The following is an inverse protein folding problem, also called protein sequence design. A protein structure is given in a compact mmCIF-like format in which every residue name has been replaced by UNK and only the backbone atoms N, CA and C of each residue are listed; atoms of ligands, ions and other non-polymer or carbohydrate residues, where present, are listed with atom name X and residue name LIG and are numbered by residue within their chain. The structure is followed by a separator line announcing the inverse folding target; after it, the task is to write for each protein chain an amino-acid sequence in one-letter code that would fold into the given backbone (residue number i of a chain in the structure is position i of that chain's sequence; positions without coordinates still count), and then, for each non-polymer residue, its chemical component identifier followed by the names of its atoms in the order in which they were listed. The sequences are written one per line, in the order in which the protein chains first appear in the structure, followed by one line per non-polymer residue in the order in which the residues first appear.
data_IF_100629365134
#
_entry.id   IF_100629365134
#
_cell.length_a   1.000
_cell.length_b   1.000
_cell.length_c   1.000
_cell.angle_alpha   90.00
_cell.angle_beta   90.00
_cell.angle_gamma   90.00
#
_symmetry.space_group_name_H-M   'P 1'
#
loop_
_entity.id
_entity.type
_entity.pdbx_description
1 polymer ?
#
# COMPACT_ATOMS: atom_id res chain seq x y z
N UNK A 1 0.20 3.35 -33.50
CA UNK A 1 0.81 2.56 -32.29
C UNK A 1 -0.33 2.31 -31.43
N UNK A 2 -1.18 1.36 -30.82
CA UNK A 2 -2.29 1.14 -29.61
C UNK A 2 -1.27 0.59 -28.65
N UNK A 3 -1.46 1.41 -27.46
CA UNK A 3 -0.90 1.11 -26.26
C UNK A 3 -0.66 -0.11 -25.78
N UNK A 4 0.01 -1.03 -25.13
CA UNK A 4 -0.43 -2.16 -24.53
C UNK A 4 -0.82 -1.91 -23.31
N UNK A 5 -1.85 -2.50 -23.00
CA UNK A 5 -2.45 -2.92 -21.45
C UNK A 5 -1.70 -3.12 -20.33
N UNK A 6 -1.47 -2.42 -19.34
CA UNK A 6 -1.04 -3.60 -18.03
C UNK A 6 -1.84 -3.66 -17.37
N UNK A 7 -2.44 -5.09 -17.78
CA UNK A 7 -3.23 -5.81 -16.97
C UNK A 7 -3.37 -6.21 -15.64
N UNK A 8 -3.69 -4.78 -14.71
CA UNK A 8 -3.38 -5.26 -12.87
C UNK A 8 -4.19 -6.23 -12.44
N UNK A 9 -5.36 -6.75 -12.87
CA UNK A 9 -6.23 -7.57 -12.53
C UNK A 9 -5.76 -9.22 -12.99
N UNK A 10 -4.96 -9.48 -13.95
CA UNK A 10 -4.64 -10.89 -14.64
C UNK A 10 -2.92 -10.75 -13.79
N UNK A 11 -2.43 -9.69 -13.73
CA UNK A 11 -1.24 -9.56 -12.67
C UNK A 11 -1.29 -9.98 -11.10
N UNK A 12 -2.48 -9.36 -10.44
CA UNK A 12 -2.70 -9.22 -9.59
C UNK A 12 -3.33 -10.87 -8.60
N UNK A 13 -4.04 -11.53 -9.63
CA UNK A 13 -4.47 -12.64 -9.86
C UNK A 13 -2.98 -13.87 -9.72
N UNK A 14 -2.10 -13.37 -10.30
CA UNK A 14 -0.72 -14.23 -9.96
C UNK A 14 -0.11 -14.10 -8.89
N UNK A 15 0.24 -13.06 -8.40
CA UNK A 15 0.73 -12.71 -6.95
C UNK A 15 -0.20 -13.63 -6.19
N UNK A 16 -1.50 -13.42 -6.40
CA UNK A 16 -2.00 -14.20 -5.36
C UNK A 16 -2.08 -15.84 -5.46
N UNK A 17 -1.55 -16.36 -6.21
CA UNK A 17 -1.79 -17.47 -6.93
C UNK A 17 0.23 -17.87 -6.15
N UNK A 18 0.87 -17.13 -6.62
CA UNK A 18 2.26 -16.97 -5.81
C UNK A 18 2.24 -17.06 -4.22
N UNK A 19 1.43 -16.34 -3.50
CA UNK A 19 0.81 -15.85 -2.00
C UNK A 19 0.43 -17.64 -1.85
N UNK A 20 -0.68 -17.87 -2.34
CA UNK A 20 -1.27 -18.87 -1.76
C UNK A 20 0.06 -20.27 -1.63
N UNK A 21 0.96 -20.14 -2.59
CA UNK A 21 2.28 -21.10 -2.53
C UNK A 21 2.70 -21.18 -1.50
N UNK A 22 2.95 -20.33 -1.61
CA UNK A 22 3.75 -19.89 0.33
C UNK A 22 3.12 -20.05 1.62
N UNK A 23 2.00 -19.26 1.65
CA UNK A 23 1.25 -19.97 2.56
C UNK A 23 1.25 -21.57 2.84
N UNK A 24 0.77 -22.27 1.68
CA UNK A 24 0.46 -23.31 1.95
C UNK A 24 2.06 -24.25 2.73
N UNK A 25 3.08 -23.67 2.23
CA UNK A 25 4.19 -24.36 2.70
C UNK A 25 4.45 -23.77 3.93
N UNK A 26 4.42 -22.95 4.65
CA UNK A 26 4.32 -22.03 5.76
C UNK A 26 3.70 -23.01 6.52
N UNK A 27 2.50 -23.14 6.26
CA UNK A 27 1.44 -24.32 7.00
C UNK A 27 1.79 -25.89 7.50
N UNK A 28 2.37 -26.19 6.07
CA UNK A 28 2.47 -27.53 6.15
C UNK A 28 3.99 -27.73 6.87
N UNK A 29 5.44 -27.21 7.01
CA UNK A 29 6.44 -26.93 6.89
C UNK A 29 6.74 -26.19 8.39
N UNK A 30 6.15 -25.72 8.94
CA UNK A 30 6.29 -24.92 10.30
C UNK A 30 4.68 -24.96 11.13
N UNK A 31 3.32 -24.86 10.52
CA UNK A 31 2.44 -25.53 11.06
C UNK A 31 1.76 -23.54 11.72
N UNK A 32 2.62 -22.83 10.73
CA UNK A 32 2.13 -21.27 10.96
C UNK A 32 1.02 -21.06 9.71
N UNK A 33 -0.11 -20.31 9.89
CA UNK A 33 -0.72 -19.92 8.90
C UNK A 33 -0.91 -18.50 9.32
N UNK A 34 -0.31 -17.48 8.12
CA UNK A 34 -0.10 -16.06 8.27
C UNK A 34 -1.82 -15.50 9.44
N UNK A 35 -1.80 -14.36 9.72
CA UNK A 35 -2.76 -13.57 10.12
C UNK A 35 -2.82 -12.32 9.71
N UNK A 36 -3.89 -11.48 9.01
CA UNK A 36 -4.45 -10.45 8.55
C UNK A 36 -4.94 -9.69 9.27
N UNK A 37 -5.01 -8.54 10.48
CA UNK A 37 -6.25 -8.26 11.05
C UNK A 37 -6.78 -7.01 10.01
N UNK A 38 -7.75 -6.31 9.75
CA UNK A 38 -8.46 -5.47 8.91
C UNK A 38 -9.44 -4.63 10.07
N UNK A 39 -9.12 -3.44 10.69
CA UNK A 39 -9.67 -2.30 11.33
C UNK A 39 -10.37 -1.44 10.65
N UNK A 40 -11.29 -1.44 10.19
CA UNK A 40 -12.39 -0.34 9.87
C UNK A 40 -12.46 0.36 11.10
N UNK A 41 -13.09 1.73 11.02
CA UNK A 41 -13.82 3.03 12.17
C UNK A 41 -14.85 3.61 11.31
N UNK A 42 -16.18 3.48 11.36
CA UNK A 42 -17.43 4.06 10.71
C UNK A 42 -17.89 3.14 9.35
N UNK A 43 -18.66 3.98 8.50
CA UNK A 43 -19.50 3.64 7.93
C UNK A 43 -19.22 4.28 6.54
N UNK A 44 -18.00 4.44 6.07
CA UNK A 44 -17.99 5.19 4.82
C UNK A 44 -18.24 3.56 3.67
N UNK A 45 -18.93 3.78 2.98
CA UNK A 45 -19.45 2.72 1.66
C UNK A 45 -17.96 2.38 0.40
N UNK A 46 -17.42 3.35 0.91
CA UNK A 46 -15.42 2.73 -0.27
C UNK A 46 -15.21 2.29 0.58
N UNK A 47 -14.99 2.33 1.99
CA UNK A 47 -14.06 1.91 2.75
C UNK A 47 -14.51 0.26 3.13
N UNK A 48 -15.82 0.07 2.88
CA UNK A 48 -16.54 -1.16 2.99
C UNK A 48 -16.15 -2.07 2.35
N UNK A 49 -16.00 -1.55 0.71
CA UNK A 49 -16.00 -2.18 -0.32
C UNK A 49 -14.60 -3.35 -0.40
N UNK A 50 -13.63 -2.08 0.25
CA UNK A 50 -12.51 -2.45 0.05
C UNK A 50 -11.97 -3.33 1.47
N UNK A 51 -12.00 -2.97 2.38
CA UNK A 51 -12.21 -4.06 3.79
C UNK A 51 -12.77 -5.19 3.31
N UNK A 52 -14.14 -5.64 2.97
CA UNK A 52 -14.89 -6.67 2.34
C UNK A 52 -13.84 -7.77 1.48
N UNK A 53 -13.19 -6.66 0.46
CA UNK A 53 -12.51 -7.09 -0.79
C UNK A 53 -10.83 -7.56 -0.07
N UNK A 54 -10.53 -7.30 0.73
CA UNK A 54 -8.74 -7.39 1.20
C UNK A 54 -9.15 -9.16 2.57
N UNK A 55 -10.14 -8.86 3.19
CA UNK A 55 -11.13 -10.09 3.82
C UNK A 55 -11.16 -11.19 2.80
N UNK A 56 -11.63 -11.10 1.95
CA UNK A 56 -12.35 -12.16 1.24
C UNK A 56 -10.58 -12.88 0.53
N UNK A 57 -9.63 -11.75 -0.15
CA UNK A 57 -8.78 -12.15 -0.71
C UNK A 57 -7.53 -12.66 -0.10
N UNK A 58 -7.43 -12.61 1.50
CA UNK A 58 -6.51 -13.07 2.22
C UNK A 58 -7.48 -14.37 2.80
N UNK A 59 -8.46 -14.78 2.79
CA UNK A 59 -9.21 -16.21 3.08
C UNK A 59 -8.77 -16.56 1.58
N UNK A 60 -8.96 -16.37 0.38
CA UNK A 60 -8.52 -16.91 -1.17
C UNK A 60 -7.03 -17.79 -0.74
N UNK A 61 -6.27 -16.81 -0.03
CA UNK A 61 -4.59 -17.14 -0.46
C UNK A 61 -4.61 -18.02 0.39
N UNK A 62 -5.69 -18.86 1.94
CA UNK A 62 -4.92 -19.82 3.18
C UNK A 62 -4.81 -19.12 3.87
N UNK A 63 -4.88 -17.57 3.91
CA UNK A 63 -4.62 -16.83 5.77
C UNK A 63 -5.80 -16.98 6.64
N UNK A 64 -5.66 -16.58 7.77
CA UNK A 64 -6.38 -16.00 8.77
C UNK A 64 -6.78 -14.51 8.43
N UNK A 65 -7.72 -14.27 8.35
CA UNK A 65 -8.07 -12.95 8.23
C UNK A 65 -9.36 -12.57 9.76
N UNK A 66 -9.05 -11.67 10.49
CA UNK A 66 -9.20 -10.90 11.85
C UNK A 66 -10.34 -8.93 11.11
N UNK A 67 -11.28 -9.36 11.13
CA UNK A 67 -12.16 -8.05 10.59
C UNK A 67 -12.78 -7.48 12.12
N UNK A 68 -11.90 -6.27 12.52
CA UNK A 68 -12.81 -5.27 13.72
C UNK A 68 -13.26 -4.11 12.95
N UNK A 69 -14.56 -4.03 13.44
CA UNK A 69 -15.65 -3.09 12.60
C UNK A 69 -15.72 -1.92 13.60
N UNK A 70 -15.58 -1.36 14.03
CA UNK A 70 -15.77 -0.50 15.14
C UNK A 70 -16.24 1.17 14.28
N UNK A 71 -17.58 1.28 15.59
CA UNK A 71 -18.53 2.99 15.24
C UNK A 71 -17.74 3.80 14.89
N UNK A 72 -18.73 4.76 14.24
CA UNK A 72 -17.89 6.20 13.71
C UNK A 72 -17.61 7.25 14.81
N UNK A 73 -17.98 6.79 15.98
CA UNK A 73 -17.84 7.52 17.12
C UNK A 73 -16.93 6.86 18.25
N UNK A 74 -16.13 5.99 17.74
CA UNK A 74 -15.27 5.15 18.72
C UNK A 74 -14.42 6.02 19.07
N UNK A 75 -14.00 6.47 19.71
CA UNK A 75 -13.07 6.88 20.42
C UNK A 75 -11.12 6.60 20.35
N UNK A 76 -10.53 7.43 20.45
CA UNK A 76 -8.97 7.36 20.11
C UNK A 76 -8.27 6.51 20.92
N UNK A 77 -8.54 6.33 22.23
CA UNK A 77 -8.12 5.39 23.29
C UNK A 77 -8.70 4.14 23.01
N UNK A 78 -9.90 3.92 22.33
CA UNK A 78 -10.68 2.20 22.47
C UNK A 78 -9.44 2.21 20.58
N UNK A 79 -9.18 2.77 19.95
CA UNK A 79 -8.57 2.25 18.93
C UNK A 79 -7.16 1.95 19.07
N UNK A 80 -6.48 3.20 20.08
CA UNK A 80 -5.34 2.05 20.31
C UNK A 80 -5.44 1.36 20.91
N UNK A 81 -6.10 1.19 22.22
CA UNK A 81 -6.16 -0.01 22.49
C UNK A 81 -6.43 -1.22 21.80
N UNK A 82 -7.10 -1.64 20.83
CA UNK A 82 -7.34 -2.32 19.73
C UNK A 82 -6.34 -2.62 18.73
N UNK A 83 -5.05 -1.38 18.74
CA UNK A 83 -4.02 -1.64 18.40
C UNK A 83 -3.15 -1.92 18.66
N UNK A 84 -2.87 -1.71 20.06
CA UNK A 84 -1.94 -2.45 21.11
C UNK A 84 -2.36 -4.18 21.28
N UNK A 85 -3.83 -4.21 21.69
CA UNK A 85 -3.98 -5.88 21.15
C UNK A 85 -3.49 -6.93 20.35
N UNK A 86 -3.97 -5.92 19.09
CA UNK A 86 -3.46 -6.67 17.49
C UNK A 86 -1.41 -7.10 17.65
N UNK A 87 -1.04 -5.93 18.23
CA UNK A 87 0.60 -5.79 18.20
C UNK A 87 0.96 -7.04 19.25
N UNK A 88 0.46 -7.14 20.29
CA UNK A 88 0.77 -7.97 21.24
C UNK A 88 0.42 -9.64 20.98
N UNK A 89 -0.64 -9.83 19.77
CA UNK A 89 -0.98 -11.16 19.31
C UNK A 89 0.04 -11.70 18.44
N UNK A 90 0.27 -12.98 18.77
CA UNK A 90 1.02 -14.03 17.73
C UNK A 90 0.20 -14.45 16.89
N UNK A 91 -0.90 -14.28 16.86
CA UNK A 91 -1.87 -14.91 15.46
C UNK A 91 -1.24 -13.88 14.58
N UNK A 92 -1.43 -12.37 14.54
CA UNK A 92 -1.98 -11.65 14.04
C UNK A 92 -0.10 -11.39 13.75
N UNK A 93 0.06 -11.47 12.33
CA UNK A 93 1.58 -10.91 10.97
C UNK A 93 1.09 -9.48 10.82
N UNK A 94 0.46 -9.20 10.34
CA UNK A 94 -0.35 -7.88 9.41
C UNK A 94 -1.40 -6.98 10.32
N UNK A 95 -1.01 -5.90 10.21
CA UNK A 95 -2.44 -4.95 10.77
C UNK A 95 -2.78 -3.92 9.77
N UNK A 96 -3.70 -3.58 9.39
CA UNK A 96 -4.13 -2.74 8.32
C UNK A 96 -5.40 -1.93 8.87
N UNK A 97 -5.34 -0.70 8.89
CA UNK A 97 -6.16 0.50 9.60
C UNK A 97 -6.89 0.72 8.12
N UNK A 98 -7.75 0.89 8.02
CA UNK A 98 -8.64 1.65 6.30
C UNK A 98 -8.59 2.76 7.04
N UNK A 99 -7.85 3.72 6.13
CA UNK A 99 -8.10 4.91 5.43
C UNK A 99 -9.05 5.85 4.94
N UNK A 100 -9.38 6.74 4.70
CA UNK A 100 -9.55 7.95 5.95
C UNK A 100 -10.33 7.56 7.33
N UNK A 101 -9.54 7.87 8.26
CA UNK A 101 -10.37 7.73 9.40
C UNK A 101 -11.65 9.05 9.31
N UNK A 102 -12.41 8.69 10.38
CA UNK A 102 -13.33 10.39 10.66
C UNK A 102 -12.36 10.89 11.52
N UNK A 103 -12.88 11.90 11.29
CA UNK A 103 -12.01 13.47 11.78
C UNK A 103 -11.63 13.44 13.62
N UNK A 104 -11.89 13.01 13.88
CA UNK A 104 -12.22 13.57 15.57
C UNK A 104 -10.77 12.14 15.96
N UNK A 105 -9.95 11.76 14.68
CA UNK A 105 -9.41 10.51 15.27
C UNK A 105 -8.08 11.21 14.42
N UNK A 106 -6.54 11.28 15.20
CA UNK A 106 -5.54 11.31 14.50
C UNK A 106 -4.74 9.99 13.54
N UNK A 107 -4.87 10.11 11.96
CA UNK A 107 -4.71 8.76 11.75
C UNK A 107 -2.72 8.52 11.63
N UNK A 108 -2.09 9.75 11.40
CA UNK A 108 -0.76 9.64 11.96
C UNK A 108 -0.56 9.12 13.16
N UNK A 109 -0.97 9.38 14.22
CA UNK A 109 -0.77 8.80 15.89
C UNK A 109 -1.31 7.32 15.74
N UNK A 110 -2.49 6.95 14.90
CA UNK A 110 -3.05 5.32 14.65
C UNK A 110 -2.24 4.74 13.92
N UNK A 111 -1.54 5.69 12.84
CA UNK A 111 -0.42 4.48 12.08
C UNK A 111 0.64 4.42 12.83
N UNK A 112 1.22 4.78 13.72
CA UNK A 112 2.24 5.17 14.25
C UNK A 112 2.61 4.07 15.60
N UNK A 113 0.98 3.77 16.02
CA UNK A 113 0.54 2.66 17.00
C UNK A 113 1.04 1.37 16.32
N UNK A 114 0.77 1.05 14.82
CA UNK A 114 0.90 0.04 14.84
C UNK A 114 2.30 -0.52 14.40
N UNK A 115 3.05 -2.08 15.14
CA UNK A 115 4.34 -2.47 14.83
C UNK A 115 4.72 -2.22 13.68
N UNK A 116 6.09 -1.48 13.72
CA UNK A 116 6.76 -1.67 12.03
C UNK A 116 6.96 -3.07 11.16
N UNK A 117 6.88 -3.56 12.43
CA UNK A 117 6.75 -5.40 11.38
C UNK A 117 5.75 -5.53 11.06
N UNK A 118 4.73 -5.57 11.52
CA UNK A 118 3.13 -5.95 11.74
C UNK A 118 2.22 -4.42 10.69
N UNK A 119 2.81 -3.68 10.11
CA UNK A 119 2.58 -2.50 9.43
C UNK A 119 2.75 -2.94 7.96
N UNK A 120 1.86 -4.00 7.27
CA UNK A 120 1.59 -4.74 6.14
C UNK A 120 1.55 -3.45 4.49
N UNK A 121 0.87 -2.34 5.66
CA UNK A 121 0.19 -1.35 4.50
C UNK A 121 1.82 -0.10 4.27
N UNK A 122 2.75 -0.30 5.08
CA UNK A 122 3.90 0.72 4.93
C UNK A 122 4.10 1.88 5.19
N UNK A 123 2.52 2.50 6.26
CA UNK A 123 2.61 4.03 5.86
C UNK A 123 3.67 4.06 7.70
N UNK A 124 3.87 3.32 8.25
CA UNK A 124 4.86 3.32 9.59
C UNK A 124 5.56 3.99 9.64
N UNK A 125 6.06 5.46 10.15
CA UNK A 125 7.28 6.41 10.04
C UNK A 125 8.38 5.61 9.96
N UNK A 126 8.80 4.81 10.70
CA UNK A 126 10.19 4.09 10.42
C UNK A 126 10.14 3.25 8.89
N UNK A 127 9.29 2.82 8.49
CA UNK A 127 9.20 2.01 7.37
C UNK A 127 9.29 2.98 5.97
N UNK A 128 8.64 3.90 6.39
CA UNK A 128 9.10 5.17 5.63
C UNK A 128 10.81 5.57 5.63
N UNK A 129 11.20 5.48 6.74
CA UNK A 129 12.73 6.65 6.80
C UNK A 129 13.43 5.34 6.81
N UNK A 130 13.38 4.06 6.31
CA UNK A 130 13.88 2.72 5.58
C UNK A 130 13.84 3.13 4.50
N UNK A 131 12.89 2.94 3.63
CA UNK A 131 12.37 3.07 2.18
C UNK A 131 13.21 4.37 1.56
N UNK A 132 13.01 5.53 2.83
CA UNK A 132 13.80 6.77 1.98
C UNK A 132 15.44 6.39 1.98
N UNK A 133 15.83 5.25 2.93
CA UNK A 133 17.25 5.32 2.82
C UNK A 133 17.97 4.11 1.99
N UNK A 134 16.73 3.71 1.54
CA UNK A 134 17.22 2.71 0.43
C UNK A 134 17.06 1.00 1.38
N UNK A 135 17.26 1.01 2.46
CA UNK A 135 17.07 -0.34 3.61
C UNK A 135 15.69 -1.30 3.39
N UNK A 136 16.04 -2.30 3.58
CA UNK A 136 14.74 -3.23 4.07
C UNK A 136 13.74 -3.15 4.22
N UNK A 137 12.18 -2.76 4.52
CA UNK A 137 11.31 -2.39 5.31
C UNK A 137 9.65 -3.18 4.41
N UNK A 138 8.99 -2.94 5.22
CA UNK A 138 7.30 -2.79 4.63
C UNK A 138 7.54 -1.15 3.42
N UNK A 139 6.66 -1.77 2.52
CA UNK A 139 6.72 -0.62 1.61
C UNK A 139 4.78 -0.15 1.00
N UNK A 140 4.68 1.09 1.14
CA UNK A 140 3.93 1.20 0.81
C UNK A 140 2.51 0.30 -0.66
N UNK A 141 1.41 -0.20 0.08
CA UNK A 141 1.32 -1.00 -0.81
C UNK A 141 0.75 -0.85 -2.60
N UNK A 142 0.33 0.17 -2.77
CA UNK A 142 -0.51 0.83 -4.08
C UNK A 142 0.86 1.29 -4.72
N UNK A 143 2.16 2.15 -4.17
CA UNK A 143 3.04 2.15 -4.96
C UNK A 143 3.97 0.77 -5.31
N UNK A 144 4.17 0.01 -4.56
CA UNK A 144 4.75 -1.49 -4.70
C UNK A 144 4.46 -2.14 -5.82
N UNK A 145 2.89 -2.08 -6.04
CA UNK A 145 2.31 -2.55 -6.84
C UNK A 145 2.16 -2.08 -8.20
N UNK A 146 2.39 -0.72 -8.59
CA UNK A 146 2.81 0.16 -9.39
C UNK A 146 3.96 -0.24 -10.10
N UNK A 147 5.40 -0.53 -8.88
CA UNK A 147 6.66 -0.62 -9.80
C UNK A 147 6.24 -1.78 -9.78
N UNK A 148 5.76 -3.25 -9.39
CA UNK A 148 5.69 -4.64 -9.91
C UNK A 148 5.28 -4.84 -11.60
N UNK A 149 4.57 -3.84 -11.53
CA UNK A 149 3.65 -3.85 -13.00
C UNK A 149 4.52 -3.50 -14.18
N UNK A 150 5.65 -2.12 -13.62
CA UNK A 150 6.13 -1.37 -14.23
C UNK A 150 7.29 -2.32 -14.67
N UNK A 151 7.91 -3.06 -13.43
CA UNK A 151 9.12 -4.10 -13.70
C UNK A 151 8.99 -5.54 -14.69
N UNK A 152 7.64 -5.58 -14.42
CA UNK A 152 7.11 -6.76 -15.58
C UNK A 152 6.45 -6.26 -17.04
N UNK A 153 5.92 -5.03 -17.19
CA UNK A 153 6.04 -4.57 -18.39
C UNK A 153 7.13 -3.93 -19.06
N UNK A 154 8.47 -3.17 -18.52
CA UNK A 154 9.47 -3.07 -19.07
C UNK A 154 10.69 -3.96 -18.49
N UNK A 155 10.94 -4.76 -17.70
CA UNK A 155 11.88 -5.30 -17.31
C UNK A 155 13.20 -4.26 -16.55
N UNK A 156 14.03 -3.77 -17.06
CA UNK A 156 14.64 -2.55 -16.44
C UNK A 156 14.11 -1.63 -16.34
N UNK A 157 14.57 -0.91 -15.44
CA UNK A 157 13.77 0.46 -15.02
C UNK A 157 15.23 1.73 -15.12
N UNK A 158 15.88 0.85 -15.38
CA UNK A 158 17.46 1.81 -15.13
C UNK A 158 17.56 2.68 -15.88
N UNK A 159 17.65 3.84 -15.27
CA UNK A 159 18.23 5.06 -16.85
C UNK A 159 16.62 5.77 -17.53
N UNK A 160 15.51 5.21 -16.75
CA UNK A 160 14.41 5.57 -17.60
C UNK A 160 13.86 7.26 -16.68
N UNK A 161 13.16 8.14 -16.91
CA UNK A 161 12.68 9.23 -16.99
C UNK A 161 11.29 8.98 -16.43
N UNK A 162 11.22 9.15 -15.08
CA UNK A 162 9.88 8.81 -14.27
C UNK A 162 9.25 9.91 -13.79
N UNK A 163 8.09 10.51 -14.02
CA UNK A 163 7.37 11.42 -13.41
C UNK A 163 6.05 11.03 -12.49
N UNK A 164 6.22 11.44 -11.46
CA UNK A 164 5.12 11.12 -10.17
C UNK A 164 4.53 12.22 -10.15
N UNK A 165 3.21 12.57 -10.81
CA UNK A 165 2.02 13.30 -10.70
C UNK A 165 1.44 13.34 -9.03
N UNK A 166 1.83 14.21 -8.33
CA UNK A 166 0.91 14.12 -6.34
C UNK A 166 2.34 13.63 -5.64
N UNK A 167 2.33 13.94 -4.90
CA UNK A 167 3.17 13.78 -3.22
C UNK A 167 2.66 13.35 -2.17
N UNK A 168 1.86 12.99 -1.97
CA UNK A 168 1.08 12.45 -0.94
C UNK A 168 1.52 11.36 -0.20
N UNK A 169 1.71 11.19 1.53
CA UNK A 169 2.78 10.44 2.08
C UNK A 169 2.43 8.76 1.32
N UNK A 170 0.98 8.44 1.28
CA UNK A 170 0.73 7.22 1.10
C UNK A 170 0.78 6.35 -0.47
N UNK A 171 1.19 7.49 -1.41
CA UNK A 171 1.35 7.60 -2.68
C UNK A 171 2.75 7.99 -3.41
N UNK A 172 1.84 9.31 -3.73
CA UNK A 172 3.43 10.03 -4.47
C UNK A 172 4.91 10.09 -3.73
N UNK A 173 5.26 10.42 -2.61
CA UNK A 173 6.77 10.34 -2.03
C UNK A 173 7.15 8.69 -2.14
N UNK A 174 6.38 7.14 -1.40
CA UNK A 174 6.51 5.88 -2.02
C UNK A 174 7.32 5.95 -3.11
N UNK A 175 6.40 6.02 -4.24
CA UNK A 175 6.58 6.06 -5.34
C UNK A 175 7.79 6.38 -6.23
N UNK A 176 7.97 7.73 -5.73
CA UNK A 176 8.94 8.25 -6.15
C UNK A 176 10.34 7.50 -5.64
N UNK A 177 10.37 7.47 -4.27
CA UNK A 177 11.50 6.68 -3.50
C UNK A 177 11.90 5.11 -4.51
N UNK A 178 11.09 4.35 -4.56
CA UNK A 178 10.50 2.99 -5.00
C UNK A 178 11.01 3.17 -6.77
N UNK A 179 10.76 4.10 -7.37
CA UNK A 179 11.59 4.41 -8.94
C UNK A 179 13.08 4.70 -8.57
N UNK A 180 13.44 5.72 -7.83
CA UNK A 180 14.67 6.10 -7.56
C UNK A 180 15.66 5.01 -6.99
N UNK A 181 14.70 3.99 -6.45
CA UNK A 181 15.67 2.34 -5.83
C UNK A 181 15.60 1.77 -6.89
N UNK A 182 15.45 1.52 -8.00
CA UNK A 182 15.22 0.97 -9.38
C UNK A 182 16.14 1.73 -10.34
N UNK A 183 16.78 2.89 -10.11
CA UNK A 183 17.62 3.51 -10.70
C UNK A 183 17.22 4.58 -11.79
N UNK A 184 15.67 4.89 -12.19
CA UNK A 184 14.87 6.03 -12.29
C UNK A 184 15.84 7.18 -12.23
N UNK A 185 15.53 8.08 -13.25
CA UNK A 185 15.86 9.04 -13.14
C UNK A 185 14.41 10.01 -12.45
N UNK A 186 14.02 10.33 -11.55
CA UNK A 186 12.82 10.76 -10.99
C UNK A 186 12.19 11.71 -10.87
N UNK A 187 11.12 12.76 -11.23
CA UNK A 187 10.64 14.00 -10.89
C UNK A 187 9.41 13.91 -10.48
N UNK A 188 9.61 14.90 -9.12
CA UNK A 188 8.23 14.93 -8.63
C UNK A 188 6.93 16.35 -9.01
N UNK A 189 5.95 15.83 -9.68
CA UNK A 189 4.97 17.21 -10.08
C UNK A 189 3.89 17.18 -9.03
N UNK A 190 3.37 18.60 -8.86
CA UNK A 190 2.57 18.47 -7.68
C UNK A 190 1.49 19.96 -7.90
N UNK A 191 1.06 20.03 -7.61
CA UNK A 191 -0.40 21.22 -7.75
C UNK A 191 0.17 22.71 -7.69
N UNK A 192 1.72 22.87 -7.45
CA UNK A 192 2.58 23.94 -8.03
C UNK A 192 4.07 23.86 -8.42
N UNK A 193 3.87 22.80 -9.66
CA UNK A 193 4.27 22.70 -10.54
C UNK A 193 4.21 23.22 -11.87
N UNK A 194 4.95 24.16 -12.17
CA UNK A 194 5.34 24.97 -13.37
C UNK A 194 5.43 24.65 -14.49
N UNK A 195 4.47 24.68 -15.83
CA UNK A 195 4.00 23.96 -16.63
C UNK A 195 4.36 22.51 -16.83
N UNK A 196 3.13 21.81 -16.28
CA UNK A 196 3.06 20.46 -15.34
C UNK A 196 3.17 19.65 -17.27
N UNK A 197 2.37 20.20 -18.26
CA UNK A 197 2.29 19.27 -19.82
C UNK A 197 3.80 19.28 -20.17
N UNK A 198 4.43 20.35 -19.85
CA UNK A 198 6.43 20.00 -20.11
C UNK A 198 7.03 19.06 -19.56
N UNK A 199 6.52 19.30 -18.20
CA UNK A 199 7.05 18.23 -17.38
C UNK A 199 6.73 16.78 -17.65
N UNK A 200 5.66 16.73 -18.03
CA UNK A 200 5.27 15.54 -18.83
C UNK A 200 5.40 14.79 -19.62
N UNK A 201 5.81 15.58 -20.96
CA UNK A 201 6.12 15.51 -22.07
C UNK A 201 7.59 14.47 -22.30
N UNK A 202 8.42 14.67 -21.47
CA UNK A 202 9.60 14.18 -21.72
C UNK A 202 9.66 12.74 -20.51
N UNK A 203 8.67 12.55 -20.28
CA UNK A 203 9.04 10.48 -19.21
C UNK A 203 8.84 9.52 -20.28
N UNK A 204 9.34 8.58 -19.79
CA UNK A 204 9.32 7.80 -20.18
C UNK A 204 8.04 6.89 -19.33
N UNK A 205 7.69 7.34 -18.00
CA UNK A 205 7.04 6.50 -17.30
C UNK A 205 6.24 8.06 -16.41
N UNK A 206 4.98 8.13 -16.61
CA UNK A 206 4.21 8.75 -16.04
C UNK A 206 2.96 8.13 -14.84
N UNK A 207 3.34 8.62 -13.13
CA UNK A 207 2.51 8.11 -12.69
C UNK A 207 1.61 8.64 -11.84
N UNK A 208 0.39 9.17 -12.40
CA UNK A 208 -0.87 10.36 -11.66
C UNK A 208 -1.43 9.74 -10.73
N UNK A 209 -0.83 10.37 -9.29
CA UNK A 209 -1.12 9.88 -8.36
C UNK A 209 -1.98 11.43 -7.42
N UNK A 210 -3.34 11.85 -8.01
CA UNK A 210 -3.91 13.27 -7.84
C UNK A 210 -4.95 13.53 -7.64
N UNK A 211 -5.71 12.22 -7.31
CA UNK A 211 -7.32 12.09 -6.87
C UNK A 211 -8.14 12.82 -7.43
N UNK A 212 -7.90 13.15 -8.95
CA UNK A 212 -8.44 14.22 -9.42
C UNK A 212 -8.63 13.32 -10.95
N UNK A 213 -10.09 13.22 -11.32
CA UNK A 213 -11.35 12.41 -12.82
C UNK A 213 -10.15 13.31 -13.97
N UNK A 214 -10.05 12.67 -14.65
CA UNK A 214 -9.13 13.48 -16.36
C UNK A 214 -8.22 14.43 -16.06
N UNK A 215 -7.29 14.29 -14.68
CA UNK A 215 -6.45 15.66 -14.80
C UNK A 215 -5.45 15.75 -15.36
N UNK A 216 -4.85 14.51 -15.94
CA UNK A 216 -3.84 13.85 -16.60
C UNK A 216 -4.12 13.51 -18.07
#
# INVERSE_FOLDING_TARGET
MTATIIDGKAFAADVRGRVAGFVSALKAEHGIIPGLAVVLVGEDPASQVYVRSKGKMTVEVGMNSYEHKLEADTSEADLLALIDRLNKDSAVHGILVQLPLPKHLNEDLVINAIDPAKDVDGFHISNVGLLATGQKSMVPCTPLGCLMMLRNHHGSLSGLDAVVIGRSNIVGKPMAQLLLGDSCTVTIAHSRTRDLPDVVRRADIVVAAVGRAQMV
#
